data_IF_850479239665
#
_entry.id   IF_850479239665
#
_cell.length_a   1.000
_cell.length_b   1.000
_cell.length_c   1.000
_cell.angle_alpha   90.00
_cell.angle_beta   90.00
_cell.angle_gamma   90.00
#
_symmetry.space_group_name_H-M   'P 1'
#
loop_
_entity.id
_entity.type
_entity.pdbx_description
1 polymer ?
#
# COMPACT_ATOMS: atom_id res chain seq x y z
N UNK A 1 -7.71 27.57 48.38
CA UNK A 1 -7.20 26.38 47.12
C UNK A 1 -8.05 25.65 47.09
N UNK A 2 -8.71 25.77 46.56
CA UNK A 2 -9.55 25.16 45.55
C UNK A 2 -9.67 24.56 44.12
N UNK A 3 -8.86 23.63 43.89
CA UNK A 3 -8.81 23.50 42.54
C UNK A 3 -9.82 23.31 41.50
N UNK A 4 -10.42 24.08 41.00
CA UNK A 4 -11.98 23.72 39.95
C UNK A 4 -11.48 22.70 38.94
N UNK A 5 -12.13 21.83 38.93
CA UNK A 5 -12.63 20.13 38.09
C UNK A 5 -12.85 20.97 36.42
N UNK A 6 -12.53 20.69 35.97
CA UNK A 6 -12.77 21.45 34.17
C UNK A 6 -13.91 20.73 33.53
N UNK A 7 -15.60 21.88 33.90
CA UNK A 7 -16.64 21.42 33.16
C UNK A 7 -16.66 20.71 31.84
N UNK A 8 -17.17 19.13 31.86
CA UNK A 8 -17.08 18.62 31.03
C UNK A 8 -18.10 18.77 29.73
N UNK A 9 -17.68 19.31 28.49
CA UNK A 9 -18.44 20.05 27.44
C UNK A 9 -19.56 18.84 27.46
N UNK A 10 -20.92 19.30 27.26
CA UNK A 10 -21.95 18.44 26.75
C UNK A 10 -21.94 18.11 25.58
N UNK A 11 -20.93 18.31 24.66
CA UNK A 11 -20.76 17.96 23.43
C UNK A 11 -19.86 16.29 23.44
N UNK A 12 -19.26 16.55 24.63
CA UNK A 12 -18.50 15.04 24.89
C UNK A 12 -19.18 14.19 25.75
N UNK A 13 -20.58 14.24 26.55
CA UNK A 13 -21.11 13.65 27.27
C UNK A 13 -21.72 12.77 26.08
N UNK A 14 -22.14 13.73 24.99
CA UNK A 14 -23.23 13.29 23.87
C UNK A 14 -21.98 12.63 22.99
N UNK A 15 -21.45 12.61 22.68
CA UNK A 15 -20.29 11.81 21.75
C UNK A 15 -19.95 10.00 22.84
N UNK A 16 -19.50 10.69 24.22
CA UNK A 16 -19.82 9.61 24.55
C UNK A 16 -21.02 8.14 25.02
N UNK A 17 -21.96 8.90 24.72
CA UNK A 17 -22.81 8.51 25.04
C UNK A 17 -23.87 7.70 23.62
N UNK A 18 -23.33 8.26 22.46
CA UNK A 18 -23.22 7.35 21.13
C UNK A 18 -22.50 6.40 20.92
N UNK A 19 -21.25 6.98 21.47
CA UNK A 19 -19.91 5.67 21.58
C UNK A 19 -20.24 4.56 22.08
N UNK A 20 -21.67 4.70 23.42
CA UNK A 20 -21.64 3.80 23.89
C UNK A 20 -22.86 2.55 23.32
N UNK A 21 -23.62 3.54 23.29
CA UNK A 21 -25.03 3.16 22.33
C UNK A 21 -24.44 2.19 20.59
N UNK A 22 -23.32 2.65 20.19
CA UNK A 22 -22.84 1.90 19.31
C UNK A 22 -22.15 0.61 19.51
N UNK A 23 -20.93 0.34 20.83
CA UNK A 23 -20.75 -0.42 20.99
C UNK A 23 -21.71 -1.00 21.70
N UNK A 24 -22.71 -1.30 22.15
CA UNK A 24 -23.76 -1.44 22.89
C UNK A 24 -24.86 -2.31 21.93
N UNK A 25 -25.24 -1.89 20.69
CA UNK A 25 -25.93 -2.35 19.62
C UNK A 25 -25.45 -3.48 18.61
N UNK A 26 -23.35 -2.91 18.79
CA UNK A 26 -22.48 -3.68 18.09
C UNK A 26 -22.27 -5.19 18.81
N UNK A 27 -22.49 -5.13 20.45
CA UNK A 27 -22.15 -6.50 21.53
C UNK A 27 -23.59 -7.30 20.96
N UNK A 28 -24.61 -6.26 21.34
CA UNK A 28 -25.95 -7.19 20.79
C UNK A 28 -25.98 -8.14 19.66
N UNK A 29 -25.35 -7.33 18.30
CA UNK A 29 -25.05 -8.03 17.52
C UNK A 29 -24.78 -9.31 17.36
N UNK A 30 -23.56 -9.27 18.20
CA UNK A 30 -22.36 -10.24 18.75
C UNK A 30 -23.07 -11.31 18.94
N UNK A 31 -23.52 -11.26 19.97
CA UNK A 31 -25.03 -12.20 20.95
C UNK A 31 -25.53 -12.62 19.96
N UNK A 32 -26.48 -11.91 19.53
CA UNK A 32 -27.80 -12.42 18.55
C UNK A 32 -27.31 -13.24 17.38
N UNK A 33 -25.83 -12.86 16.99
CA UNK A 33 -25.37 -14.01 15.86
C UNK A 33 -24.61 -15.10 16.12
N UNK A 34 -24.59 -15.56 17.20
CA UNK A 34 -24.63 -17.04 17.69
C UNK A 34 -25.62 -18.39 17.03
N UNK A 35 -26.81 -17.56 16.70
CA UNK A 35 -27.66 -18.30 16.44
C UNK A 35 -27.33 -18.55 14.31
N UNK A 36 -26.74 -19.67 14.25
CA UNK A 36 -27.21 -20.92 12.81
C UNK A 36 -25.67 -21.43 12.91
N UNK A 37 -26.27 -23.20 12.45
CA UNK A 37 -24.97 -23.87 12.46
C UNK A 37 -24.78 -23.59 11.05
N UNK A 38 -25.09 -22.57 9.90
CA UNK A 38 -24.66 -22.58 8.43
C UNK A 38 -23.16 -21.42 8.26
N UNK A 39 -22.57 -20.88 9.14
CA UNK A 39 -21.97 -19.94 9.16
C UNK A 39 -20.56 -20.32 10.04
N UNK A 40 -19.50 -19.84 9.63
CA UNK A 40 -17.84 -20.25 10.81
C UNK A 40 -18.03 -19.55 11.80
N UNK A 41 -17.44 -19.92 13.21
CA UNK A 41 -17.25 -19.32 14.38
C UNK A 41 -16.83 -18.10 14.18
N UNK A 42 -17.62 -17.27 15.07
CA UNK A 42 -17.07 -15.75 15.46
C UNK A 42 -15.70 -15.86 16.20
N UNK A 43 -14.41 -15.07 16.14
CA UNK A 43 -12.97 -15.60 16.34
C UNK A 43 -12.97 -13.92 17.41
N UNK A 44 -13.90 -12.84 16.84
CA UNK A 44 -13.78 -11.63 17.61
C UNK A 44 -14.00 -10.54 16.68
N UNK A 45 -13.79 -9.39 16.75
CA UNK A 45 -14.14 -8.40 16.26
C UNK A 45 -12.35 -7.67 15.29
N UNK A 46 -13.41 -7.05 14.60
CA UNK A 46 -12.00 -5.86 13.92
C UNK A 46 -11.20 -5.35 14.93
N UNK A 47 -11.80 -4.38 15.88
CA UNK A 47 -10.73 -4.13 16.67
C UNK A 47 -9.52 -4.44 17.44
N UNK A 48 -9.84 -5.83 17.73
CA UNK A 48 -8.72 -6.71 17.80
C UNK A 48 -7.47 -6.24 17.02
N UNK A 49 -7.85 -6.48 15.53
CA UNK A 49 -6.43 -5.81 14.53
C UNK A 49 -6.02 -5.15 15.09
N UNK A 50 -6.44 -3.93 15.36
CA UNK A 50 -6.24 -2.47 16.00
C UNK A 50 -5.37 -2.67 17.33
N UNK A 51 -5.63 -3.40 18.38
CA UNK A 51 -4.98 -4.13 19.24
C UNK A 51 -3.65 -4.83 19.20
N UNK A 52 -4.17 -5.93 18.31
CA UNK A 52 -2.74 -6.75 18.19
C UNK A 52 -2.34 -6.26 16.78
N UNK A 53 -1.95 -4.64 16.73
CA UNK A 53 -1.24 -4.11 15.17
C UNK A 53 -0.03 -4.68 15.27
N UNK A 54 1.01 -4.76 16.32
CA UNK A 54 2.32 -5.03 15.81
C UNK A 54 2.48 -6.38 15.77
N UNK A 55 1.29 -7.36 16.02
CA UNK A 55 1.79 -8.89 16.30
C UNK A 55 0.56 -9.19 15.18
N UNK A 56 0.34 -8.60 14.36
CA UNK A 56 -1.01 -8.17 13.63
C UNK A 56 -0.99 -10.15 12.98
N UNK A 57 -0.23 -10.70 12.28
CA UNK A 57 -0.34 -11.73 11.86
C UNK A 57 0.45 -12.95 12.45
N UNK A 58 0.97 -12.94 14.02
CA UNK A 58 1.09 -13.86 14.96
C UNK A 58 -0.26 -14.13 15.83
N UNK A 59 -1.01 -12.83 15.86
CA UNK A 59 -2.93 -12.57 16.22
C UNK A 59 -3.32 -13.74 15.24
N UNK A 60 -3.39 -13.70 13.89
CA UNK A 60 -4.02 -14.50 12.79
C UNK A 60 -3.59 -15.74 13.10
N UNK A 61 -2.31 -16.25 13.27
CA UNK A 61 -1.93 -17.27 13.27
C UNK A 61 -2.28 -17.83 14.36
N UNK A 62 -2.62 -17.14 15.63
CA UNK A 62 -3.03 -18.03 16.90
C UNK A 62 -4.82 -17.97 16.47
N UNK A 63 -5.32 -17.43 16.16
CA UNK A 63 -6.60 -17.64 15.30
C UNK A 63 -7.06 -18.82 14.35
N UNK A 64 -5.93 -18.97 13.07
CA UNK A 64 -5.76 -20.18 12.26
C UNK A 64 -5.39 -21.59 13.17
N UNK A 65 -4.86 -21.79 14.25
CA UNK A 65 -4.78 -22.85 14.90
C UNK A 65 -5.64 -23.49 15.55
N UNK A 66 -6.73 -22.41 15.63
CA UNK A 66 -7.74 -23.11 16.91
C UNK A 66 -9.10 -22.73 15.30
N UNK A 67 -9.17 -22.23 14.31
CA UNK A 67 -9.95 -22.59 13.72
C UNK A 67 -9.72 -22.34 11.92
N UNK A 68 -10.09 -23.03 11.10
CA UNK A 68 -9.47 -23.12 9.65
C UNK A 68 -10.34 -21.93 9.02
N UNK A 69 -11.46 -21.59 9.47
CA UNK A 69 -12.16 -20.27 8.71
C UNK A 69 -12.79 -19.69 9.95
N UNK A 70 -12.81 -18.32 10.49
CA UNK A 70 -13.46 -17.85 11.43
C UNK A 70 -14.10 -16.30 10.50
N UNK A 71 -14.75 -15.70 11.11
CA UNK A 71 -15.03 -14.37 11.15
C UNK A 71 -14.64 -13.09 12.22
N UNK A 72 -14.20 -12.19 11.93
CA UNK A 72 -14.20 -10.76 11.98
C UNK A 72 -15.72 -10.28 11.97
N UNK A 73 -16.30 -9.46 12.94
CA UNK A 73 -17.24 -8.73 13.04
C UNK A 73 -17.00 -7.66 13.04
N UNK A 74 -17.39 -6.23 11.71
CA UNK A 74 -16.89 -5.25 11.59
C UNK A 74 -18.05 -4.58 11.63
N UNK A 75 -18.16 -2.86 11.92
CA UNK A 75 -19.06 -2.24 11.84
C UNK A 75 -19.92 -2.33 10.07
N UNK A 76 -21.02 -2.74 9.91
CA UNK A 76 -21.48 -3.17 8.43
C UNK A 76 -21.27 -3.61 8.03
N UNK A 77 -20.14 -4.92 8.10
CA UNK A 77 -19.77 -5.25 7.38
C UNK A 77 -19.70 -6.81 8.29
N UNK A 78 -19.46 -8.25 7.53
CA UNK A 78 -18.79 -9.40 7.96
C UNK A 78 -17.71 -9.87 7.48
N UNK A 79 -16.63 -9.81 8.12
CA UNK A 79 -15.23 -10.38 7.20
C UNK A 79 -14.35 -11.76 7.79
N UNK A 80 -14.43 -12.34 6.63
CA UNK A 80 -13.97 -14.14 6.58
C UNK A 80 -12.85 -14.23 6.24
N UNK A 81 -12.24 -14.87 7.30
CA UNK A 81 -10.66 -15.14 7.41
C UNK A 81 -10.65 -16.53 6.85
N UNK A 82 -9.60 -17.39 6.27
CA UNK A 82 -9.37 -18.68 5.86
C UNK A 82 -8.44 -19.16 5.38
N UNK A 83 -7.66 -20.35 6.21
CA UNK A 83 -6.40 -20.93 5.79
C UNK A 83 -6.82 -22.20 5.27
N UNK A 84 -8.43 -22.81 5.01
CA UNK A 84 -8.82 -23.90 4.43
C UNK A 84 -8.32 -23.61 2.86
N UNK A 85 -7.83 -25.20 2.53
CA UNK A 85 -7.35 -24.50 1.30
C UNK A 85 -8.44 -24.99 0.43
N UNK A 86 -9.25 -25.95 0.56
CA UNK A 86 -10.08 -26.35 -0.31
C UNK A 86 -11.45 -24.51 -0.20
N UNK A 87 -11.59 -23.90 0.07
CA UNK A 87 -12.06 -22.29 0.56
C UNK A 87 -10.94 -21.68 -0.24
N UNK A 88 -9.81 -21.58 -0.09
CA UNK A 88 -8.81 -20.81 -0.66
C UNK A 88 -8.96 -21.02 -2.44
N UNK A 89 -8.59 -22.67 -3.10
CA UNK A 89 -9.11 -23.11 -4.04
C UNK A 89 -10.26 -22.24 -5.02
N UNK A 90 -10.83 -22.52 -3.64
CA UNK A 90 -12.44 -22.35 -4.60
C UNK A 90 -12.60 -20.23 -4.95
N UNK A 91 -12.30 -19.65 -4.18
CA UNK A 91 -11.66 -18.12 -4.27
C UNK A 91 -11.21 -18.22 -5.11
N UNK A 92 -9.66 -18.42 -5.41
CA UNK A 92 -8.63 -18.27 -5.99
C UNK A 92 -8.76 -18.51 -8.05
N UNK A 93 -9.83 -19.56 -7.58
CA UNK A 93 -9.49 -20.72 -8.84
C UNK A 93 -10.78 -21.13 -9.61
N UNK A 94 -11.61 -21.71 -9.01
CA UNK A 94 -13.31 -22.52 -9.47
C UNK A 94 -14.07 -21.34 -9.73
N UNK A 95 -14.04 -20.32 -8.56
CA UNK A 95 -14.96 -19.16 -8.76
C UNK A 95 -14.82 -18.04 -8.70
N UNK A 96 -13.39 -17.26 -9.24
CA UNK A 96 -12.63 -16.41 -9.09
C UNK A 96 -13.37 -14.90 -9.97
N UNK A 97 -14.77 -15.24 -10.78
CA UNK A 97 -15.60 -14.00 -11.05
C UNK A 97 -16.40 -13.60 -10.10
N UNK A 98 -16.41 -14.51 -9.40
CA UNK A 98 -17.47 -13.97 -8.13
C UNK A 98 -16.34 -13.17 -6.80
N UNK A 99 -15.29 -13.23 -7.06
CA UNK A 99 -14.65 -13.15 -6.01
C UNK A 99 -13.38 -11.51 -6.28
N UNK A 100 -14.03 -10.67 -6.38
CA UNK A 100 -13.14 -9.74 -6.91
C UNK A 100 -13.03 -8.99 -5.47
N UNK A 101 -11.89 -7.56 -5.64
CA UNK A 101 -11.43 -6.74 -4.42
C UNK A 101 -12.85 -6.23 -4.14
N UNK A 102 -13.45 -5.66 -4.64
CA UNK A 102 -15.03 -4.71 -4.63
C UNK A 102 -14.69 -3.13 -4.23
N UNK A 103 -15.58 -3.19 -3.67
CA UNK A 103 -16.04 -1.30 -3.75
C UNK A 103 -15.03 -1.29 -2.40
N UNK A 104 -15.19 -1.87 -1.20
CA UNK A 104 -14.58 -1.29 0.42
C UNK A 104 -13.09 -1.45 0.21
N UNK A 105 -12.28 -2.27 -1.25
CA UNK A 105 -11.20 -2.47 -1.10
C UNK A 105 -11.07 -0.53 -2.04
N UNK A 106 -11.20 -0.66 -3.19
CA UNK A 106 -10.99 0.59 -4.09
C UNK A 106 -11.56 1.78 -3.16
N UNK A 107 -12.06 1.82 -2.78
CA UNK A 107 -12.32 2.82 -1.21
C UNK A 107 -11.33 3.46 -0.61
N UNK A 108 -10.67 2.43 -0.39
CA UNK A 108 -9.09 2.38 0.63
C UNK A 108 -8.03 3.05 0.11
N UNK A 109 -8.02 2.33 -1.18
CA UNK A 109 -6.86 2.09 -1.96
C UNK A 109 -6.60 3.21 -3.31
N UNK A 110 -7.39 3.59 -3.88
CA UNK A 110 -7.85 4.68 -5.23
C UNK A 110 -7.61 6.08 -4.64
N UNK A 111 -7.04 6.70 -3.25
CA UNK A 111 -6.59 7.65 -3.15
C UNK A 111 -4.50 8.02 -3.65
N UNK A 112 -4.12 6.57 -3.59
CA UNK A 112 -2.83 6.53 -3.64
C UNK A 112 -2.73 5.63 -5.12
N UNK A 113 -3.64 4.73 -5.63
CA UNK A 113 -3.43 3.86 -6.60
C UNK A 113 -4.17 4.04 -7.78
N UNK A 114 -5.26 4.95 -7.65
CA UNK A 114 -5.82 5.70 -8.17
C UNK A 114 -6.41 4.36 -9.13
N UNK A 115 -6.90 4.20 -10.02
CA UNK A 115 -7.36 3.05 -11.00
C UNK A 115 -6.92 1.99 -11.53
N UNK A 116 -5.13 1.83 -11.17
CA UNK A 116 -4.37 0.76 -11.49
C UNK A 116 -4.84 -0.45 -10.63
N UNK A 117 -3.41 -1.38 -11.12
CA UNK A 117 -3.51 -2.88 -10.95
C UNK A 117 -3.91 -3.39 -9.85
N UNK A 118 -3.52 -2.28 -8.90
CA UNK A 118 -3.59 -2.82 -7.46
C UNK A 118 -5.21 -2.66 -6.81
N UNK A 119 -5.90 -0.95 -7.84
CA UNK A 119 -7.24 -1.22 -7.42
C UNK A 119 -8.37 -1.57 -7.85
N UNK A 120 -8.42 -1.92 -9.37
CA UNK A 120 -9.19 -2.12 -9.88
C UNK A 120 -9.96 -3.47 -10.15
N UNK A 121 -10.73 -4.13 -10.49
CA UNK A 121 -11.77 -5.56 -10.84
C UNK A 121 -12.15 -5.39 -11.97
N UNK A 122 -12.76 -6.38 -12.50
CA UNK A 122 -13.10 -6.86 -13.63
C UNK A 122 -11.99 -6.87 -15.01
N UNK A 123 -12.74 -6.70 -15.89
CA UNK A 123 -11.76 -6.53 -17.69
C UNK A 123 -10.96 -4.94 -17.23
N UNK A 124 -10.96 -4.17 -16.50
CA UNK A 124 -10.34 -3.17 -16.24
C UNK A 124 -8.92 -3.98 -15.54
N UNK A 125 -8.80 -4.26 -14.68
CA UNK A 125 -7.83 -5.31 -14.58
C UNK A 125 -7.61 -6.25 -14.93
N UNK A 126 -8.21 -6.44 -15.68
CA UNK A 126 -7.56 -7.97 -16.72
C UNK A 126 -6.96 -7.29 -17.99
N UNK A 127 -7.28 -5.80 -18.57
CA UNK A 127 -6.44 -5.00 -19.07
C UNK A 127 -5.20 -4.65 -18.57
N UNK A 128 -5.30 -4.14 -17.83
CA UNK A 128 -3.84 -3.42 -17.02
C UNK A 128 -2.83 -4.67 -16.33
N UNK A 129 -3.78 -5.70 -15.86
CA UNK A 129 -2.24 -7.07 -16.16
C UNK A 129 -1.99 -7.46 -17.00
N UNK A 130 -2.54 -7.80 -18.25
CA UNK A 130 -2.19 -8.32 -19.19
C UNK A 130 -1.18 -7.10 -20.18
N UNK A 131 -1.36 -5.47 -19.64
CA UNK A 131 -0.57 -5.19 -20.36
C UNK A 131 0.89 -5.17 -19.55
N UNK A 132 0.71 -5.09 -18.34
CA UNK A 132 1.60 -5.23 -17.07
C UNK A 132 2.73 -6.28 -17.42
N UNK A 133 1.94 -7.46 -18.08
CA UNK A 133 2.54 -9.17 -18.42
C UNK A 133 3.67 -9.07 -19.32
N UNK A 134 3.65 -8.17 -20.21
CA UNK A 134 4.57 -7.65 -21.26
C UNK A 134 6.10 -7.68 -20.30
N UNK A 135 5.67 -6.77 -19.43
CA UNK A 135 6.98 -5.54 -18.72
C UNK A 135 7.59 -7.01 -18.01
N UNK A 136 6.56 -8.00 -17.36
CA UNK A 136 7.22 -9.32 -16.84
C UNK A 136 7.42 -10.34 -17.12
N UNK A 137 8.08 -10.19 -18.66
CA UNK A 137 8.70 -11.40 -19.52
C UNK A 137 9.66 -11.65 -19.60
N UNK A 138 10.08 -12.74 -19.74
CA UNK A 138 11.58 -13.68 -19.68
C UNK A 138 12.52 -12.53 -20.22
N UNK A 139 12.37 -12.52 -21.66
CA UNK A 139 13.23 -11.46 -22.52
C UNK A 139 13.05 -10.32 -21.54
N UNK A 140 12.30 -9.32 -21.25
CA UNK A 140 12.02 -8.23 -20.74
C UNK A 140 12.99 -7.62 -19.31
N UNK A 141 12.65 -8.89 -18.73
CA UNK A 141 13.45 -9.01 -17.31
C UNK A 141 15.12 -9.15 -17.41
N UNK A 142 15.70 -9.94 -18.66
CA UNK A 142 16.75 -10.17 -19.19
C UNK A 142 17.29 -9.75 -19.55
N UNK A 143 16.76 -8.63 -20.79
CA UNK A 143 17.64 -7.56 -21.61
C UNK A 143 17.80 -6.19 -21.53
N UNK A 144 16.50 -5.89 -20.25
CA UNK A 144 15.97 -4.34 -19.85
C UNK A 144 16.73 -4.24 -18.05
N UNK A 145 15.72 -4.96 -17.18
CA UNK A 145 15.75 -5.47 -15.69
C UNK A 145 17.19 -5.77 -15.00
N UNK A 146 18.12 -6.90 -16.09
CA UNK A 146 18.84 -7.40 -15.25
C UNK A 146 20.78 -6.45 -15.10
N UNK A 147 20.76 -5.39 -16.03
CA UNK A 147 21.36 -4.48 -16.11
C UNK A 147 21.15 -3.69 -15.06
N UNK A 148 19.99 -3.16 -14.91
CA UNK A 148 19.66 -2.72 -13.46
C UNK A 148 20.27 -3.09 -12.39
N UNK A 149 19.30 -4.05 -12.10
CA UNK A 149 19.51 -4.75 -10.60
C UNK A 149 21.18 -5.02 -10.69
N UNK A 150 22.08 -5.75 -11.41
CA UNK A 150 23.68 -5.76 -11.20
C UNK A 150 24.12 -4.57 -11.13
N UNK A 151 23.85 -3.24 -11.38
CA UNK A 151 24.29 -2.00 -11.27
C UNK A 151 23.84 -1.58 -9.50
N UNK A 152 22.47 -1.90 -9.59
CA UNK A 152 21.97 -1.56 -8.17
C UNK A 152 22.51 -2.30 -7.31
N UNK A 153 22.57 -4.15 -7.13
CA UNK A 153 23.50 -4.71 -6.75
C UNK A 153 24.69 -4.85 -6.42
N UNK A 154 25.41 -4.03 -6.88
CA UNK A 154 27.08 -3.48 -6.99
C UNK A 154 27.00 -2.40 -6.24
N UNK A 155 26.41 -1.35 -6.50
CA UNK A 155 26.22 0.12 -5.70
C UNK A 155 25.78 -0.50 -4.04
N UNK A 156 25.11 -1.62 -4.17
CA UNK A 156 24.98 -1.74 -2.69
C UNK A 156 26.06 -2.66 -1.79
N UNK A 157 26.45 -3.90 -2.48
CA UNK A 157 28.01 -4.36 -2.12
C UNK A 157 28.83 -3.64 -1.83
N UNK A 158 28.77 -2.18 -2.60
CA UNK A 158 29.80 -1.42 -2.18
C UNK A 158 29.11 -0.78 -0.59
N UNK A 159 28.89 -0.76 -1.13
CA UNK A 159 28.11 0.28 0.55
C UNK A 159 28.20 -0.41 1.88
N UNK A 160 28.10 -1.72 1.60
CA UNK A 160 28.10 -3.07 2.66
C UNK A 160 29.52 -3.08 2.58
N UNK A 161 30.15 -3.28 2.03
CA UNK A 161 31.53 -3.42 1.88
C UNK A 161 32.43 -2.29 2.34
N UNK A 162 32.28 -1.14 2.17
CA UNK A 162 32.90 -0.22 3.02
C UNK A 162 32.57 0.14 4.28
N UNK A 163 31.27 -0.15 4.63
CA UNK A 163 30.46 -0.23 6.17
C UNK A 163 31.36 -0.99 7.17
N UNK A 164 31.44 -2.51 6.73
CA UNK A 164 31.85 -3.33 6.89
C UNK A 164 33.84 -3.45 7.41
N UNK A 165 34.25 -2.86 6.21
CA UNK A 165 35.99 -2.64 5.89
C UNK A 165 36.11 -1.22 7.24
N UNK A 166 34.99 -0.18 8.07
CA UNK A 166 35.15 0.87 8.62
C UNK A 166 34.13 0.14 10.08
N UNK A 167 33.97 -1.06 10.29
CA UNK A 167 33.42 -1.58 11.58
C UNK A 167 32.51 -0.32 11.91
N UNK A 168 31.46 -0.34 11.08
CA UNK A 168 30.50 0.14 11.62
C UNK A 168 29.06 -0.69 11.60
N UNK A 169 28.22 -0.39 12.57
CA UNK A 169 27.15 -1.09 12.66
C UNK A 169 26.28 -0.73 11.26
N UNK A 170 25.58 -1.71 11.02
CA UNK A 170 24.60 -1.30 9.81
C UNK A 170 23.53 -2.08 10.25
N UNK A 171 22.42 -1.06 9.80
CA UNK A 171 21.15 -2.04 9.81
C UNK A 171 20.45 -1.97 8.33
N UNK A 172 20.30 -3.59 7.98
CA UNK A 172 19.53 -3.65 7.12
C UNK A 172 18.09 -3.56 6.97
N UNK A 173 17.56 -3.82 8.15
CA UNK A 173 16.10 -4.06 8.84
C UNK A 173 15.41 -2.93 9.77
N UNK A 174 16.16 -1.95 10.86
CA UNK A 174 15.95 -1.51 12.09
C UNK A 174 16.18 -0.60 11.91
N UNK A 175 15.68 0.91 12.66
CA UNK A 175 16.31 2.29 13.04
C UNK A 175 15.82 2.54 14.27
N UNK A 176 16.59 2.38 15.25
CA UNK A 176 16.90 2.96 16.68
C UNK A 176 16.39 4.73 16.55
N UNK A 177 15.63 4.89 17.16
CA UNK A 177 15.34 6.46 17.25
C UNK A 177 14.84 7.33 16.33
N UNK A 178 13.88 7.31 16.30
CA UNK A 178 13.19 9.07 16.07
C UNK A 178 12.37 9.06 17.14
N UNK A 179 12.06 9.95 17.97
CA UNK A 179 11.69 9.40 19.61
C UNK A 179 9.98 10.27 19.33
N UNK A 180 9.74 10.96 18.58
CA UNK A 180 7.99 11.18 17.88
C UNK A 180 7.40 10.15 16.68
N UNK A 181 7.47 9.08 16.72
CA UNK A 181 6.33 8.83 16.01
C UNK A 181 5.48 7.65 16.64
N UNK A 182 4.25 8.03 16.88
CA UNK A 182 3.59 7.41 18.45
C UNK A 182 2.41 6.60 17.57
N UNK A 183 2.53 5.12 17.77
CA UNK A 183 1.35 4.49 17.50
C UNK A 183 1.10 3.78 16.50
N UNK A 184 2.00 4.35 14.66
CA UNK A 184 1.33 3.76 13.77
C UNK A 184 1.86 3.75 12.31
N UNK A 185 3.24 3.99 12.61
CA UNK A 185 4.31 4.09 11.88
C UNK A 185 5.61 3.57 12.07
N UNK A 186 5.38 2.15 11.97
CA UNK A 186 6.91 1.61 12.06
C UNK A 186 6.86 0.13 11.63
N UNK A 187 6.08 -0.45 10.67
CA UNK A 187 6.04 -1.95 9.82
C UNK A 187 7.11 -1.87 8.98
N UNK A 188 7.75 -0.49 8.34
CA UNK A 188 8.56 -1.23 7.35
C UNK A 188 9.82 -0.32 7.16
N UNK A 189 10.87 0.07 8.35
CA UNK A 189 11.76 0.51 8.00
C UNK A 189 13.53 -0.43 7.52
N UNK A 190 12.97 -0.82 6.38
CA UNK A 190 14.63 -1.15 5.77
C UNK A 190 15.26 -0.30 5.04
N UNK A 191 15.93 0.47 5.72
CA UNK A 191 16.55 1.59 4.81
C UNK A 191 17.28 1.21 3.70
N UNK A 192 18.03 0.05 3.52
CA UNK A 192 18.94 0.05 2.76
C UNK A 192 18.39 -0.53 1.67
N UNK A 193 18.04 -2.17 1.87
CA UNK A 193 17.14 -3.39 0.96
C UNK A 193 15.92 -2.17 0.28
N UNK A 194 15.36 -1.23 0.89
CA UNK A 194 14.21 -0.90 0.78
C UNK A 194 14.82 0.39 -0.61
N UNK A 195 15.46 1.03 -0.52
CA UNK A 195 16.57 1.92 -1.65
C UNK A 195 16.73 1.27 -2.30
N UNK A 196 17.13 0.45 -2.59
CA UNK A 196 17.90 -0.53 -3.86
C UNK A 196 17.17 -1.24 -4.10
N UNK A 197 15.58 -1.66 -3.73
CA UNK A 197 14.57 -2.00 -4.60
C UNK A 197 13.73 -0.87 -5.15
N UNK A 198 13.87 -0.03 -4.45
CA UNK A 198 13.17 1.37 -5.42
C UNK A 198 14.17 1.82 -6.55
N UNK A 199 15.01 2.14 -5.95
CA UNK A 199 16.27 2.34 -7.07
C UNK A 199 15.52 1.50 -8.36
N UNK A 200 15.95 0.31 -7.85
CA UNK A 200 16.02 -0.69 -9.23
C UNK A 200 14.55 -0.84 -9.65
N UNK A 201 13.45 -0.95 -9.27
CA UNK A 201 12.10 -0.66 -9.66
C UNK A 201 11.82 0.03 -10.02
N UNK A 202 12.09 1.14 -9.81
CA UNK A 202 11.90 2.74 -10.22
C UNK A 202 12.23 2.80 -11.75
N UNK A 203 13.88 2.54 -11.52
CA UNK A 203 14.43 2.78 -12.98
C UNK A 203 14.01 1.87 -13.61
N UNK A 204 13.51 0.57 -14.03
CA UNK A 204 12.54 -0.32 -14.64
C UNK A 204 11.22 0.18 -15.20
N UNK A 205 10.95 0.75 -14.34
CA UNK A 205 8.95 1.36 -14.31
C UNK A 205 9.13 2.32 -14.76
N UNK A 206 10.01 3.50 -14.58
CA UNK A 206 9.80 4.93 -14.97
C UNK A 206 11.04 5.06 -16.13
N UNK A 207 11.98 4.34 -15.99
CA UNK A 207 13.38 4.51 -16.86
C UNK A 207 14.14 5.62 -16.23
N UNK A 208 13.90 5.73 -15.13
CA UNK A 208 14.83 7.15 -14.35
C UNK A 208 15.38 6.55 -13.26
N UNK A 209 16.88 6.62 -12.67
CA UNK A 209 17.45 6.62 -11.41
C UNK A 209 16.95 7.13 -10.18
N UNK A 210 16.34 6.64 -9.58
CA UNK A 210 16.22 7.81 -8.46
C UNK A 210 16.95 7.98 -7.27
N UNK A 211 18.63 7.32 -7.47
CA UNK A 211 19.59 7.38 -7.11
C UNK A 211 19.34 7.29 -5.50
N UNK A 212 18.47 6.60 -4.44
CA UNK A 212 18.20 7.01 -3.00
C UNK A 212 19.61 6.33 -2.59
N UNK A 213 19.95 5.45 -3.35
CA UNK A 213 21.52 4.77 -2.33
C UNK A 213 22.59 5.48 -2.33
N UNK A 214 22.54 6.67 -3.34
CA UNK A 214 24.16 7.94 -3.19
C UNK A 214 23.12 9.15 -2.88
N UNK A 215 21.95 9.65 -2.31
CA UNK A 215 21.73 10.34 -1.55
C UNK A 215 20.82 11.50 -2.22
N UNK A 216 20.16 11.32 -3.35
CA UNK A 216 19.27 12.09 -4.41
C UNK A 216 18.26 12.34 -3.36
N UNK A 217 18.58 13.90 -3.17
CA UNK A 217 17.45 15.13 -2.00
C UNK A 217 15.76 14.56 -3.01
N UNK A 218 15.78 14.47 -3.97
CA UNK A 218 14.28 14.74 -4.68
C UNK A 218 13.84 13.13 -4.76
N UNK A 219 15.06 12.03 -5.21
CA UNK A 219 14.71 10.49 -5.35
C UNK A 219 14.07 10.04 -3.59
N UNK A 220 14.95 10.52 -3.03
CA UNK A 220 15.08 10.02 -1.71
C UNK A 220 13.08 10.74 -1.16
N UNK A 221 13.28 12.02 -0.92
CA UNK A 221 11.94 12.36 -0.70
C UNK A 221 10.43 11.78 -1.13
N UNK A 222 11.06 11.41 -2.82
CA UNK A 222 9.90 10.52 -3.01
C UNK A 222 9.22 9.10 -2.87
N UNK A 223 10.65 8.46 -2.59
CA UNK A 223 10.95 6.81 -1.93
C UNK A 223 9.81 7.49 -0.40
N UNK A 224 10.74 8.13 0.37
CA UNK A 224 9.82 8.26 1.64
C UNK A 224 8.55 8.70 1.77
N UNK A 225 7.76 9.73 0.85
CA UNK A 225 6.32 9.75 0.69
C UNK A 225 5.80 8.88 0.21
N UNK A 226 5.96 7.78 -0.47
CA UNK A 226 5.56 6.53 -1.44
C UNK A 226 5.42 5.73 0.04
N UNK A 227 6.04 5.19 0.76
CA UNK A 227 6.28 4.60 1.77
C UNK A 227 5.27 4.71 3.06
N UNK A 228 5.55 6.04 3.13
CA UNK A 228 4.27 6.31 4.52
C UNK A 228 2.96 6.45 3.81
N UNK A 229 2.90 7.36 2.74
CA UNK A 229 1.19 6.36 1.70
C UNK A 229 0.88 5.40 2.08
N UNK A 230 1.73 4.43 1.54
CA UNK A 230 1.38 3.31 1.50
C UNK A 230 0.88 2.28 2.85
N UNK A 231 2.08 2.82 3.99
CA UNK A 231 1.03 2.55 5.47
C UNK A 231 0.41 2.94 5.62
N UNK A 232 -0.09 4.32 5.40
CA UNK A 232 -1.52 5.15 6.03
C UNK A 232 -2.58 4.56 4.83
N UNK A 233 -2.04 4.07 4.01
CA UNK A 233 -3.00 3.09 3.40
C UNK A 233 -3.37 1.98 3.26
N UNK A 234 -2.38 1.30 3.99
CA UNK A 234 -2.72 -0.17 4.73
C UNK A 234 -3.51 0.06 6.26
N UNK A 235 -3.54 1.17 7.15
CA UNK A 235 -3.77 1.36 8.23
C UNK A 235 -5.32 1.64 7.86
N UNK A 236 -6.12 1.70 6.81
CA UNK A 236 -7.56 1.96 6.45
C UNK A 236 -8.31 0.74 6.68
N UNK A 237 -7.20 -0.53 6.67
CA UNK A 237 -7.58 -1.80 6.75
C UNK A 237 -8.11 -2.42 7.99
N UNK A 238 -7.69 -1.51 8.89
CA UNK A 238 -7.40 -2.03 10.11
C UNK A 238 -8.72 -1.04 11.17
N UNK A 239 -8.64 0.50 10.73
CA UNK A 239 -8.96 1.34 11.30
C UNK A 239 -10.39 1.00 10.78
N UNK A 240 -11.33 1.14 11.77
CA UNK A 240 -12.90 1.30 11.12
C UNK A 240 -13.22 2.64 11.02
N UNK A 241 -12.55 3.57 11.60
CA UNK A 241 -13.13 5.13 11.65
C UNK A 241 -12.24 5.80 10.46
N UNK A 242 -11.56 5.22 9.76
CA UNK A 242 -10.64 5.90 8.70
C UNK A 242 -11.63 6.85 8.08
N UNK A 243 -12.75 7.01 7.60
CA UNK A 243 -13.75 8.19 6.78
C UNK A 243 -13.61 9.28 7.54
N UNK A 244 -13.78 9.00 9.45
CA UNK A 244 -14.16 10.13 9.82
C UNK A 244 -12.86 10.78 10.29
N UNK A 245 -11.81 10.16 10.21
CA UNK A 245 -10.71 10.75 10.19
C UNK A 245 -10.20 11.42 8.67
N UNK A 246 -10.18 11.01 7.59
CA UNK A 246 -10.39 11.58 6.66
C UNK A 246 -11.85 13.06 6.19
N UNK A 247 -12.74 12.94 6.55
CA UNK A 247 -13.62 14.07 6.62
C UNK A 247 -12.90 14.56 7.68
N UNK A 248 -12.82 14.56 8.71
CA UNK A 248 -11.64 15.86 9.43
C UNK A 248 -10.26 16.41 9.60
N UNK A 249 -9.46 15.78 8.37
CA UNK A 249 -8.78 15.67 7.68
C UNK A 249 -7.54 15.77 9.13
N UNK A 250 -7.42 14.82 9.52
CA UNK A 250 -6.12 14.95 11.06
C UNK A 250 -5.78 13.58 10.82
N UNK A 251 -4.66 13.75 11.39
CA UNK A 251 -3.84 11.99 11.92
C UNK A 251 -3.28 12.18 10.89
N UNK A 252 -3.13 10.45 10.82
CA UNK A 252 -2.80 9.72 9.46
C UNK A 252 -3.28 10.04 8.32
N UNK A 253 -4.83 10.27 7.87
CA UNK A 253 -4.73 10.68 6.69
C UNK A 253 -4.93 11.57 6.38
N UNK A 254 -4.39 12.92 6.97
CA UNK A 254 -4.09 14.63 6.80
C UNK A 254 -2.67 14.03 6.78
N UNK A 255 -1.91 13.43 6.95
CA UNK A 255 -0.66 12.85 6.55
C UNK A 255 -0.81 12.40 5.52
N UNK A 256 -1.30 11.47 5.15
CA UNK A 256 -1.56 10.44 3.72
C UNK A 256 -1.77 11.62 2.75
N UNK A 257 -3.02 12.59 2.59
CA UNK A 257 -3.08 13.41 1.78
C UNK A 257 -2.01 14.70 1.45
N UNK A 258 -0.91 14.79 2.36
CA UNK A 258 0.32 15.46 1.92
C UNK A 258 1.51 14.81 1.11
N UNK A 259 1.23 13.54 1.48
CA UNK A 259 2.31 12.26 1.03
C UNK A 259 2.22 12.00 -0.64
N UNK A 260 0.86 12.01 -0.42
CA UNK A 260 -0.25 11.74 -1.99
C UNK A 260 0.12 13.08 -3.10
N UNK A 261 0.40 14.30 -2.40
CA UNK A 261 0.68 15.34 -2.93
C UNK A 261 2.35 15.34 -3.72
N UNK A 262 3.30 14.42 -2.52
CA UNK A 262 4.24 14.52 -3.32
C UNK A 262 5.02 13.53 -4.41
N UNK A 263 3.62 12.29 -3.89
CA UNK A 263 4.02 11.05 -5.22
C UNK A 263 3.65 11.74 -6.69
N UNK A 264 2.41 12.53 -6.45
CA UNK A 264 1.67 13.09 -7.74
C UNK A 264 3.10 13.91 -8.05
N UNK A 265 2.81 15.22 -7.84
CA UNK A 265 3.67 15.58 -8.02
C UNK A 265 5.03 15.86 -8.67
N UNK A 266 5.98 14.37 -8.04
CA UNK A 266 6.88 13.44 -9.06
C UNK A 266 6.55 12.98 -10.01
N UNK A 267 5.45 12.01 -10.27
CA UNK A 267 5.21 11.30 -11.02
C UNK A 267 4.75 11.89 -11.98
N UNK A 268 3.70 12.79 -12.15
CA UNK A 268 3.37 14.03 -13.16
C UNK A 268 4.50 14.62 -13.90
N UNK A 269 5.90 15.05 -13.13
CA UNK A 269 6.99 16.09 -13.12
C UNK A 269 7.50 14.79 -14.92
N UNK A 270 7.40 13.57 -13.95
CA UNK A 270 8.35 12.59 -14.62
C UNK A 270 7.28 12.07 -16.37
N UNK A 271 6.03 12.35 -16.18
CA UNK A 271 4.76 11.60 -17.29
C UNK A 271 4.96 12.92 -18.01
N UNK A 272 5.15 14.20 -17.64
CA UNK A 272 5.04 15.43 -18.15
C UNK A 272 6.50 15.54 -19.64
N UNK A 273 7.59 15.71 -18.62
CA UNK A 273 8.77 15.50 -19.39
C UNK A 273 8.94 14.49 -20.29
N UNK A 274 8.28 13.10 -20.14
CA UNK A 274 8.68 12.00 -20.94
C UNK A 274 7.58 12.12 -22.26
N UNK A 275 6.27 12.91 -22.04
CA UNK A 275 5.34 13.40 -23.17
C UNK A 275 6.19 14.18 -24.15
N UNK A 276 6.61 15.11 -23.54
CA UNK A 276 7.76 16.33 -24.22
C UNK A 276 8.29 15.69 -25.44
N UNK A 277 9.65 14.70 -24.39
CA UNK A 277 10.73 13.89 -24.96
C UNK A 277 9.87 13.39 -26.44
N UNK A 278 8.61 12.59 -26.37
CA UNK A 278 7.92 11.91 -27.59
C UNK A 278 7.59 12.77 -28.56
N UNK A 279 6.86 14.21 -28.14
CA UNK A 279 6.45 15.09 -28.98
C UNK A 279 7.70 16.02 -30.29
N UNK A 280 8.27 16.13 -29.17
CA UNK A 280 9.88 16.88 -29.77
C UNK A 280 10.86 15.45 -30.74
N UNK A 281 10.06 13.87 -30.68
CA UNK A 281 10.76 13.30 -31.65
C UNK A 281 9.87 13.13 -32.68
N UNK A 282 8.09 13.42 -32.33
CA UNK A 282 7.32 13.42 -33.22
C UNK A 282 7.02 14.22 -34.36
N UNK A 283 7.73 15.56 -33.90
CA UNK A 283 8.29 16.39 -35.54
C UNK A 283 8.60 15.84 -36.38
N UNK A 284 9.09 14.82 -36.09
CA UNK A 284 10.62 14.46 -37.56
C UNK A 284 9.73 13.37 -37.52
N UNK A 285 9.40 12.54 -37.69
CA UNK A 285 8.38 11.48 -38.27
C UNK A 285 7.05 11.27 -37.99
N UNK A 286 6.39 11.22 -39.08
CA UNK A 286 4.83 10.48 -39.37
C UNK A 286 4.58 8.86 -38.71
N UNK A 287 3.04 8.88 -37.74
CA UNK A 287 1.91 7.50 -37.77
C UNK A 287 2.93 6.61 -37.82
N UNK A 288 3.88 5.98 -38.04
CA UNK A 288 4.75 4.74 -37.82
C UNK A 288 5.59 4.73 -35.86
N UNK A 289 5.64 6.30 -36.01
CA UNK A 289 6.69 6.56 -34.23
C UNK A 289 5.82 5.93 -32.99
N UNK A 290 4.40 5.82 -32.96
CA UNK A 290 3.76 5.47 -31.83
C UNK A 290 4.32 3.67 -31.69
N UNK A 291 4.95 3.10 -33.06
CA UNK A 291 5.23 1.54 -32.79
C UNK A 291 7.13 1.66 -32.74
N UNK A 292 8.24 2.73 -33.08
CA UNK A 292 8.87 3.22 -32.92
C UNK A 292 9.16 3.88 -31.50
N UNK A 293 8.53 3.50 -30.23
CA UNK A 293 9.02 3.62 -28.72
C UNK A 293 10.03 3.26 -28.92
N UNK A 294 11.52 3.55 -29.00
CA UNK A 294 12.47 2.62 -28.28
C UNK A 294 11.74 1.86 -26.88
N UNK A 295 12.37 0.54 -26.93
CA UNK A 295 11.90 -0.43 -25.82
C UNK A 295 11.35 0.22 -25.07
N UNK A 296 12.95 0.80 -24.31
CA UNK A 296 12.98 0.93 -23.05
C UNK A 296 11.64 2.46 -22.58
N UNK A 297 11.32 2.67 -23.80
CA UNK A 297 10.77 4.20 -23.54
C UNK A 297 9.02 3.47 -23.46
N UNK A 298 9.13 2.83 -24.40
CA UNK A 298 7.54 2.15 -24.18
C UNK A 298 7.00 1.24 -22.96
N UNK A 299 8.12 0.57 -22.51
CA UNK A 299 8.14 0.02 -21.18
C UNK A 299 8.03 0.81 -19.83
N UNK A 300 8.19 1.94 -20.07
CA UNK A 300 8.30 2.56 -18.82
C UNK A 300 6.92 3.34 -18.22
N UNK A 301 6.53 4.02 -19.87
CA UNK A 301 5.07 4.88 -19.52
C UNK A 301 3.79 3.64 -19.40
N UNK A 302 4.59 2.68 -20.04
CA UNK A 302 3.06 1.75 -19.85
C UNK A 302 2.85 1.43 -18.61
N UNK A 303 3.93 1.06 -17.82
CA UNK A 303 3.93 1.00 -16.23
C UNK A 303 3.69 1.68 -15.62
N UNK A 304 4.08 3.21 -15.68
CA UNK A 304 3.59 3.99 -14.89
C UNK A 304 1.81 4.56 -14.59
N UNK A 305 1.41 4.58 -16.18
CA UNK A 305 0.02 5.10 -16.24
C UNK A 305 -0.84 4.10 -15.75
N UNK A 306 -0.40 2.83 -15.50
CA UNK A 306 -0.82 1.23 -15.13
C UNK A 306 -1.15 0.89 -13.60
N UNK A 307 0.33 1.73 -13.22
CA UNK A 307 0.24 1.84 -11.70
C UNK A 307 -0.08 2.97 -10.38
N UNK A 308 0.32 3.80 -11.74
CA UNK A 308 -1.17 5.44 -11.04
C UNK A 308 -2.26 5.29 -11.27
N UNK A 309 -2.72 4.62 -12.42
CA UNK A 309 -3.87 4.68 -12.93
C UNK A 309 -4.51 5.97 -13.38
N UNK A 310 -3.42 6.23 -13.85
CA UNK A 310 -3.43 8.14 -15.02
C UNK A 310 -3.57 7.48 -16.34
N UNK A 311 -4.73 8.12 -16.60
CA UNK A 311 -5.31 7.73 -18.25
C UNK A 311 -4.28 8.50 -19.00
N UNK A 312 -3.82 8.07 -19.83
CA UNK A 312 -2.82 9.21 -20.92
C UNK A 312 -4.09 10.04 -22.24
#
# INVERSE_FOLDING_TARGET
MATGMPECSPALLLAAGLAVLAIGSYLAAIVVGRGAARYPPVAGTVFHQVYHLRRLHDYYTDLFREHATFRLLAPGRRQIYTSDTAVVEHILRTNFANYGKGASHYDKTSDLFGDGIFTADGDKWRQQRKIASYDFSTRALRDFSGGVFNRDAAKLAHIVSGNAAAKQPMDFQDHPAKPIRVYLTGFLDQELLMKATMDSIFTIAVGVDLDTLSGSDEGSRFAAALDDASEFTLLRFVNAFWKVSRFLNVGAEAALRRRIEVVDEFMYKRIRARADEISDDGEAHDTVSMLRLKPKLRFSLTLVTHLTGVQG
#
